data_IF_931753042533
#
_entry.id   IF_931753042533
#
_cell.length_a   1.000
_cell.length_b   1.000
_cell.length_c   1.000
_cell.angle_alpha   90.00
_cell.angle_beta   90.00
_cell.angle_gamma   90.00
#
_symmetry.space_group_name_H-M   'P 1'
#
loop_
_entity.id
_entity.type
_entity.pdbx_description
1 polymer ?
#
# COMPACT_ATOMS: atom_id res chain seq x y z
N UNK A 1 -11.15 -21.31 -16.43
CA UNK A 1 -9.59 -21.47 -16.20
C UNK A 1 -9.34 -20.48 -17.65
N UNK A 2 -8.72 -21.12 -18.72
CA UNK A 2 -8.67 -20.47 -19.94
C UNK A 2 -8.38 -18.86 -20.46
N UNK A 3 -9.76 -18.23 -19.62
CA UNK A 3 -10.15 -17.37 -19.50
C UNK A 3 -9.35 -16.31 -18.83
N UNK A 4 -8.99 -16.74 -17.38
CA UNK A 4 -8.15 -16.66 -16.54
C UNK A 4 -6.75 -16.40 -16.62
N UNK A 5 -6.22 -17.24 -17.47
CA UNK A 5 -4.77 -17.22 -17.83
C UNK A 5 -4.27 -16.73 -18.84
N UNK A 6 -5.50 -16.09 -19.97
CA UNK A 6 -5.35 -15.41 -20.58
C UNK A 6 -4.94 -13.83 -20.77
N UNK A 7 -5.60 -13.55 -19.45
CA UNK A 7 -5.61 -12.20 -18.80
C UNK A 7 -3.60 -12.22 -18.56
N UNK A 8 -2.98 -11.07 -19.07
CA UNK A 8 -1.75 -10.58 -18.67
C UNK A 8 -1.91 -9.84 -18.09
N UNK A 9 -2.99 -8.42 -17.76
CA UNK A 9 -3.03 -6.82 -17.05
C UNK A 9 -4.39 -6.70 -16.65
N UNK A 10 -4.97 -6.64 -15.71
CA UNK A 10 -5.90 -5.87 -15.63
C UNK A 10 -6.08 -4.56 -14.63
N UNK A 11 -6.61 -3.39 -15.53
CA UNK A 11 -6.60 -2.58 -14.92
C UNK A 11 -8.16 -1.71 -14.71
N UNK A 12 -7.95 -1.17 -13.16
CA UNK A 12 -9.35 -0.91 -12.56
C UNK A 12 -9.01 0.40 -12.06
N UNK A 13 -10.64 1.13 -12.21
CA UNK A 13 -10.88 2.51 -12.16
C UNK A 13 -12.23 2.42 -11.39
N UNK A 14 -11.97 3.44 -10.63
CA UNK A 14 -13.51 3.74 -9.56
C UNK A 14 -13.33 4.39 -8.42
N UNK A 15 -13.64 4.31 -7.36
CA UNK A 15 -14.03 5.46 -5.80
C UNK A 15 -13.43 4.53 -5.06
N UNK A 16 -12.61 5.08 -4.16
CA UNK A 16 -12.52 4.38 -2.85
C UNK A 16 -12.76 5.26 -1.62
N UNK A 17 -13.87 5.05 -0.80
CA UNK A 17 -14.75 5.64 0.63
C UNK A 17 -13.63 5.35 1.69
N UNK A 18 -12.81 5.81 2.11
CA UNK A 18 -12.33 5.31 4.01
C UNK A 18 -13.20 5.43 4.81
N UNK A 19 -13.76 4.94 5.70
CA UNK A 19 -14.47 5.21 6.65
C UNK A 19 -14.29 5.92 7.95
N UNK A 20 -15.43 6.69 8.39
CA UNK A 20 -15.29 8.23 9.02
C UNK A 20 -13.95 9.37 8.26
N UNK A 21 -14.27 9.25 6.87
CA UNK A 21 -13.73 9.83 6.56
C UNK A 21 -14.69 10.64 5.01
N UNK A 22 -15.27 11.78 5.25
CA UNK A 22 -16.23 12.53 4.26
C UNK A 22 -16.05 12.72 2.87
N UNK A 23 -15.32 11.75 2.49
CA UNK A 23 -14.34 11.77 1.06
C UNK A 23 -14.32 10.99 0.38
N UNK A 24 -14.86 11.07 -1.09
CA UNK A 24 -14.64 10.18 -2.05
C UNK A 24 -12.91 10.59 -2.93
N UNK A 25 -11.95 9.25 -2.64
CA UNK A 25 -10.79 9.15 -3.70
C UNK A 25 -11.08 8.89 -5.38
N UNK A 26 -10.74 9.34 -6.40
CA UNK A 26 -10.25 8.25 -6.92
C UNK A 26 -9.50 7.59 -7.06
N UNK A 27 -9.95 6.22 -7.42
CA UNK A 27 -9.20 5.26 -7.55
C UNK A 27 -8.27 4.48 -8.70
N UNK A 28 -7.11 3.71 -8.92
CA UNK A 28 -6.68 3.10 -9.86
C UNK A 28 -6.03 2.16 -9.66
N UNK A 29 -6.22 0.96 -10.14
CA UNK A 29 -5.63 -0.34 -9.79
C UNK A 29 -4.94 -0.53 -10.80
N UNK A 30 -4.01 -1.46 -11.13
CA UNK A 30 -3.52 -1.81 -11.87
C UNK A 30 -2.64 -3.33 -11.37
N UNK A 31 -2.91 -4.29 -12.13
CA UNK A 31 -2.56 -5.72 -11.94
C UNK A 31 -1.63 -6.06 -13.23
N UNK A 32 -0.84 -7.05 -12.74
CA UNK A 32 0.17 -7.73 -14.06
C UNK A 32 0.81 -8.85 -13.71
N UNK A 33 0.78 -9.86 -14.11
CA UNK A 33 1.29 -11.18 -14.06
C UNK A 33 3.09 -11.08 -14.59
N UNK A 34 4.26 -11.70 -13.73
CA UNK A 34 3.55 -12.74 -12.48
C UNK A 34 3.05 -12.59 -11.62
N UNK A 35 3.07 -10.94 -11.01
CA UNK A 35 2.91 -10.75 -9.91
C UNK A 35 3.46 -8.94 -9.55
N UNK A 36 2.62 -8.20 -10.20
CA UNK A 36 3.02 -6.92 -9.60
C UNK A 36 2.01 -5.68 -9.75
N UNK A 37 1.73 -5.14 -9.14
CA UNK A 37 0.64 -4.31 -8.71
C UNK A 37 0.68 -2.84 -8.25
N UNK A 38 0.50 -1.70 -8.98
CA UNK A 38 0.16 -0.15 -8.50
C UNK A 38 -1.08 0.07 -7.85
N UNK A 39 -1.20 0.90 -7.04
CA UNK A 39 -2.65 0.95 -6.88
C UNK A 39 -2.20 3.03 -6.51
N UNK A 40 -3.24 3.48 -6.92
CA UNK A 40 -3.04 5.22 -6.85
C UNK A 40 -4.48 5.45 -6.73
N UNK A 41 -4.33 6.52 -4.82
CA UNK A 41 -5.82 6.63 -4.40
C UNK A 41 -5.56 8.58 -4.36
N UNK A 42 -6.24 9.24 -5.56
CA UNK A 42 -5.85 10.62 -5.82
C UNK A 42 -7.21 11.43 -4.89
N UNK A 43 -6.98 12.33 -4.16
CA UNK A 43 -7.89 13.46 -3.69
C UNK A 43 -7.17 14.95 -3.59
N UNK A 44 -8.25 15.61 -4.25
CA UNK A 44 -7.54 17.08 -4.36
C UNK A 44 -5.83 17.32 -4.80
N UNK A 45 -6.07 16.34 -5.70
CA UNK A 45 -5.08 16.76 -6.60
C UNK A 45 -3.26 16.01 -6.06
N UNK A 46 -3.56 15.30 -4.60
CA UNK A 46 -2.60 15.02 -4.12
C UNK A 46 -2.94 12.92 -4.17
N UNK A 47 -1.77 12.36 -4.80
CA UNK A 47 -2.15 10.99 -4.84
C UNK A 47 -0.82 10.37 -4.07
N UNK A 48 -1.65 9.13 -3.53
CA UNK A 48 -1.01 8.34 -2.76
C UNK A 48 -0.72 7.40 -3.75
N UNK A 49 0.53 7.00 -3.95
CA UNK A 49 0.62 5.74 -4.59
C UNK A 49 1.30 4.41 -4.45
N UNK A 50 1.04 3.06 -3.92
CA UNK A 50 1.63 1.75 -3.59
C UNK A 50 1.69 0.79 -4.48
N UNK A 51 2.88 0.71 -4.54
CA UNK A 51 3.31 -1.18 -5.81
C UNK A 51 4.17 -1.63 -5.37
N UNK A 52 4.01 -2.78 -6.18
CA UNK A 52 5.27 -3.95 -5.92
C UNK A 52 5.07 -4.36 -7.01
N UNK A 53 6.97 -4.00 -8.02
CA UNK A 53 7.30 -4.78 -9.00
C UNK A 53 7.48 -5.76 -9.49
N UNK A 54 7.37 -6.76 -8.55
CA UNK A 54 7.44 -8.14 -8.38
C UNK A 54 8.85 -8.83 -8.09
N UNK A 55 9.22 -7.82 -6.84
CA UNK A 55 11.07 -7.66 -6.34
C UNK A 55 10.65 -6.84 -5.19
N UNK A 56 10.30 -5.71 -5.20
CA UNK A 56 10.34 -4.59 -3.78
C UNK A 56 8.96 -4.02 -3.87
N UNK A 57 8.90 -3.45 -3.06
CA UNK A 57 7.46 -2.82 -3.00
C UNK A 57 7.91 -1.08 -2.27
N UNK A 58 7.09 -0.02 -2.74
CA UNK A 58 7.81 1.15 -2.31
C UNK A 58 6.07 1.60 -2.27
N UNK A 59 6.33 3.29 -1.80
CA UNK A 59 4.71 3.88 -1.51
C UNK A 59 5.20 5.49 -1.75
N UNK A 60 4.40 6.58 -2.18
CA UNK A 60 4.24 8.07 -2.06
C UNK A 60 3.25 8.13 -1.03
N UNK A 61 3.47 9.01 0.33
CA UNK A 61 2.25 9.61 1.36
C UNK A 61 2.36 11.04 1.34
N UNK A 62 1.95 11.59 0.11
CA UNK A 62 1.21 13.56 0.31
C UNK A 62 0.95 14.08 1.39
N UNK A 63 -0.05 13.15 1.93
CA UNK A 63 -1.13 13.58 2.86
C UNK A 63 -0.25 13.52 4.19
N UNK A 64 0.63 12.56 4.28
CA UNK A 64 1.89 12.62 5.60
C UNK A 64 2.98 13.35 5.34
N UNK A 65 2.96 14.25 4.35
CA UNK A 65 4.46 15.16 3.86
C UNK A 65 5.51 14.50 3.35
N UNK A 66 5.22 13.19 2.91
CA UNK A 66 6.32 12.13 2.47
C UNK A 66 5.92 12.16 0.68
N UNK A 67 6.69 12.88 -0.37
CA UNK A 67 6.18 13.28 -1.43
C UNK A 67 7.43 12.14 -2.15
N UNK A 68 8.31 12.20 -1.77
CA UNK A 68 9.33 11.19 -2.40
C UNK A 68 8.99 10.08 -2.38
N UNK A 69 9.24 8.83 -3.17
CA UNK A 69 9.31 7.45 -3.09
C UNK A 69 10.12 6.62 -1.68
N UNK A 70 9.81 6.16 -1.40
CA UNK A 70 9.92 5.38 -0.05
C UNK A 70 9.45 4.30 -0.04
N UNK A 71 10.04 2.83 0.85
CA UNK A 71 10.39 1.90 1.10
C UNK A 71 8.89 1.35 1.81
N UNK A 72 8.20 1.07 1.75
CA UNK A 72 7.35 0.10 2.89
C UNK A 72 7.58 -0.75 3.34
N UNK A 73 6.87 -1.08 4.60
CA UNK A 73 7.42 -1.74 5.68
C UNK A 73 7.16 -3.04 5.57
N UNK A 74 7.65 -4.22 6.21
CA UNK A 74 7.51 -5.33 5.91
C UNK A 74 6.32 -6.03 5.61
N UNK A 75 5.21 -5.74 6.60
CA UNK A 75 4.03 -5.82 6.66
C UNK A 75 3.37 -4.95 5.50
N UNK A 76 3.67 -4.25 5.05
CA UNK A 76 2.83 -3.51 3.88
C UNK A 76 3.75 -4.15 2.88
N UNK A 77 4.22 -4.18 2.54
CA UNK A 77 4.74 -5.61 1.07
C UNK A 77 4.55 -6.48 1.15
N UNK A 78 3.87 -7.27 2.35
CA UNK A 78 3.24 -8.42 2.30
C UNK A 78 2.10 -8.27 1.64
N UNK A 79 1.02 -7.72 2.46
CA UNK A 79 -0.10 -7.10 2.00
C UNK A 79 -0.23 -6.47 0.11
N UNK A 80 0.74 -5.90 -0.62
CA UNK A 80 0.94 -5.53 -1.59
C UNK A 80 1.41 -6.84 -2.47
N UNK A 81 2.33 -7.60 -2.08
CA UNK A 81 2.62 -9.23 -2.93
C UNK A 81 1.44 -9.99 -2.68
N UNK A 82 0.49 -9.99 -1.78
CA UNK A 82 -0.51 -10.91 -2.19
C UNK A 82 -1.97 -10.16 -3.03
N UNK A 83 -1.82 -8.81 -3.08
CA UNK A 83 -2.78 -7.95 -3.35
C UNK A 83 -2.36 -7.94 -5.65
N UNK A 84 -0.78 -8.37 -5.87
CA UNK A 84 -0.21 -8.63 -6.66
C UNK A 84 -0.95 -9.77 -7.48
N UNK A 85 -1.20 -11.06 -6.65
CA UNK A 85 -2.04 -12.18 -7.12
C UNK A 85 -3.36 -11.95 -7.24
N UNK A 86 -3.69 -11.37 -8.64
CA UNK A 86 -5.32 -11.12 -8.80
C UNK A 86 -6.00 -12.31 -9.22
N UNK A 87 -5.15 -13.49 -9.14
CA UNK A 87 -6.08 -14.83 -9.46
C UNK A 87 -6.68 -15.63 -7.69
N UNK A 88 -5.52 -15.03 -6.64
CA UNK A 88 -6.10 -15.23 -5.20
C UNK A 88 -5.67 -16.51 -4.96
N UNK A 89 -5.37 -16.99 -3.55
CA UNK A 89 -5.01 -17.80 -2.94
C UNK A 89 -5.47 -18.92 -3.47
N UNK A 90 -6.19 -19.46 -3.66
CA UNK A 90 -7.48 -20.98 -4.56
C UNK A 90 -6.99 -21.30 -6.00
N UNK A 91 -6.04 -20.22 -6.60
CA UNK A 91 -5.78 -20.65 -8.15
C UNK A 91 -4.44 -21.20 -8.01
N UNK A 92 -4.33 -22.51 -8.69
CA UNK A 92 -2.82 -23.15 -8.48
C UNK A 92 -2.37 -23.02 -7.07
N UNK A 93 -3.03 -23.05 -6.34
CA UNK A 93 -2.57 -22.95 -4.82
C UNK A 93 -1.41 -23.61 -4.87
N UNK A 94 -1.03 -25.26 -4.92
CA UNK A 94 -0.24 -26.39 -4.83
C UNK A 94 1.47 -25.66 -5.22
N UNK A 95 0.66 -24.93 -6.52
CA UNK A 95 2.47 -24.08 -7.13
C UNK A 95 3.02 -22.83 -6.59
N UNK A 96 1.62 -22.32 -5.70
CA UNK A 96 1.93 -20.96 -5.31
C UNK A 96 3.10 -21.23 -3.41
N UNK A 97 3.02 -23.17 -3.29
CA UNK A 97 3.06 -23.58 -1.92
C UNK A 97 2.00 -23.46 -1.23
N UNK A 98 0.72 -23.15 -0.91
CA UNK A 98 -0.08 -23.00 -0.47
C UNK A 98 -0.91 -23.95 -0.05
N UNK A 99 -2.00 -24.48 0.99
CA UNK A 99 -2.27 -25.59 1.36
C UNK A 99 -3.73 -25.29 1.57
N UNK A 100 -5.07 -26.20 0.76
CA UNK A 100 -6.36 -25.63 0.67
C UNK A 100 -6.53 -26.83 1.86
N UNK A 101 -8.09 -26.26 2.77
CA UNK A 101 -8.47 -27.23 3.86
C UNK A 101 -9.78 -26.63 3.44
N UNK A 102 -11.52 -28.15 3.30
CA UNK A 102 -12.69 -27.73 3.56
C UNK A 102 -13.47 -27.38 4.98
N UNK A 103 -13.38 -26.39 5.33
CA UNK A 103 -14.41 -26.38 6.32
C UNK A 103 -15.85 -26.51 6.71
N UNK A 104 -16.50 -27.32 5.37
CA UNK A 104 -17.87 -27.15 5.19
C UNK A 104 -18.41 -25.90 4.41
N UNK A 105 -19.94 -26.29 5.18
CA UNK A 105 -20.93 -24.98 4.52
C UNK A 105 -20.78 -24.25 6.20
N UNK A 106 -20.64 -22.54 6.14
CA UNK A 106 -20.92 -21.96 7.19
C UNK A 106 -21.63 -20.26 6.77
N UNK A 107 -22.67 -20.40 7.52
CA UNK A 107 -23.73 -19.15 7.38
C UNK A 107 -22.83 -18.04 7.28
N UNK A 108 -22.85 -17.00 6.82
CA UNK A 108 -21.98 -16.07 6.52
C UNK A 108 -23.76 -14.99 6.60
N UNK A 109 -23.60 -14.05 7.59
CA UNK A 109 -24.67 -12.90 7.72
C UNK A 109 -26.18 -13.49 6.81
N UNK A 110 -26.65 -14.48 7.61
CA UNK A 110 -28.01 -15.63 7.30
C UNK A 110 -28.01 -15.85 5.72
N UNK A 111 -26.88 -16.58 5.04
CA UNK A 111 -26.78 -16.99 4.12
C UNK A 111 -25.61 -18.17 3.89
N UNK A 112 -26.23 -19.08 3.45
CA UNK A 112 -24.78 -20.54 3.66
C UNK A 112 -23.93 -20.32 2.57
N UNK A 113 -22.86 -20.55 2.46
CA UNK A 113 -21.68 -20.28 2.21
C UNK A 113 -21.09 -21.42 2.20
N UNK A 114 -20.05 -22.32 0.44
CA UNK A 114 -18.81 -23.19 1.12
C UNK A 114 -17.75 -22.57 1.68
N UNK A 115 -17.21 -22.92 2.93
CA UNK A 115 -15.75 -22.31 3.39
C UNK A 115 -14.75 -23.09 3.11
N UNK A 116 -14.06 -22.20 3.06
CA UNK A 116 -12.21 -22.64 2.41
C UNK A 116 -10.98 -22.04 3.32
N UNK A 117 -10.50 -22.89 3.87
CA UNK A 117 -8.76 -22.52 4.60
C UNK A 117 -7.92 -22.56 3.82
N UNK A 118 -7.26 -21.44 2.98
CA UNK A 118 -5.73 -21.28 2.56
C UNK A 118 -5.32 -21.26 3.40
N UNK A 119 -3.85 -21.96 3.95
CA UNK A 119 -2.76 -21.27 4.52
C UNK A 119 -1.54 -20.89 3.27
N UNK A 120 -1.17 -20.13 3.74
CA UNK A 120 -0.30 -19.24 2.38
C UNK A 120 1.63 -19.56 2.55
N UNK A 121 1.86 -19.78 2.03
CA UNK A 121 3.46 -20.73 2.13
C UNK A 121 4.20 -19.98 3.31
N UNK A 122 3.54 -18.28 3.53
CA UNK A 122 4.10 -17.25 4.56
C UNK A 122 3.65 -17.94 6.01
N UNK A 123 2.63 -19.04 6.44
CA UNK A 123 1.77 -19.20 7.24
C UNK A 123 0.80 -18.27 7.77
N UNK A 124 0.93 -17.12 6.85
CA UNK A 124 -0.78 -16.20 6.62
C UNK A 124 -1.75 -17.44 6.59
N UNK A 125 -3.13 -17.31 6.63
CA UNK A 125 -4.23 -18.01 6.53
C UNK A 125 -5.30 -17.17 6.22
N UNK A 126 -5.78 -17.40 5.17
CA UNK A 126 -7.51 -16.70 4.36
C UNK A 126 -8.21 -17.85 4.39
N UNK A 127 -9.49 -17.42 4.68
CA UNK A 127 -10.87 -17.92 5.25
C UNK A 127 -11.51 -17.39 3.52
N UNK A 128 -11.92 -18.21 2.63
CA UNK A 128 -12.93 -18.34 1.83
C UNK A 128 -13.81 -18.30 1.88
N UNK A 129 -14.93 -17.77 1.54
CA UNK A 129 -16.08 -18.02 1.59
C UNK A 129 -17.33 -17.73 0.22
N UNK A 130 -17.25 -18.74 -0.24
CA UNK A 130 -18.00 -19.15 -1.94
C UNK A 130 -19.73 -18.70 -1.98
N UNK A 131 -20.12 -18.17 -2.73
CA UNK A 131 -21.37 -18.75 -2.96
C UNK A 131 -21.83 -19.93 -3.38
N UNK A 132 -22.87 -20.84 -3.13
CA UNK A 132 -22.68 -22.22 -3.16
C UNK A 132 -23.42 -22.38 -4.32
N UNK A 133 -23.91 -21.08 -5.35
CA UNK A 133 -24.52 -21.87 -6.74
C UNK A 133 -23.18 -20.96 -7.53
N UNK A 134 -22.88 -20.03 -7.53
CA UNK A 134 -21.89 -19.24 -8.43
C UNK A 134 -20.94 -20.01 -8.03
N UNK A 135 -20.14 -20.44 -7.10
CA UNK A 135 -19.04 -20.28 -6.51
C UNK A 135 -17.89 -18.78 -6.50
N UNK A 136 -18.53 -17.93 -6.56
CA UNK A 136 -17.79 -16.61 -6.67
C UNK A 136 -17.85 -16.55 -5.20
N UNK A 137 -16.60 -15.29 -4.43
CA UNK A 137 -16.26 -15.37 -2.92
C UNK A 137 -16.95 -14.26 -2.96
N UNK A 138 -17.98 -14.20 -1.60
CA UNK A 138 -18.71 -13.24 -1.35
C UNK A 138 -17.78 -12.92 0.22
N UNK A 139 -16.78 -13.74 0.86
CA UNK A 139 -15.98 -12.78 1.82
C UNK A 139 -14.43 -13.68 2.03
N UNK A 140 -13.79 -12.86 2.09
CA UNK A 140 -12.11 -13.10 2.61
C UNK A 140 -12.01 -12.96 4.27
N UNK A 141 -11.75 -13.76 5.05
CA UNK A 141 -11.08 -13.35 6.48
C UNK A 141 -9.28 -13.95 6.24
N UNK A 142 -8.95 -12.78 6.51
CA UNK A 142 -7.25 -12.91 6.62
C UNK A 142 -7.06 -12.94 7.96
N UNK A 143 -6.39 -14.32 8.19
CA UNK A 143 -5.46 -13.73 9.41
C UNK A 143 -3.64 -13.67 9.34
N UNK A 144 -3.57 -12.97 10.01
CA UNK A 144 -1.90 -12.21 9.31
C UNK A 144 -1.11 -11.80 10.84
N UNK A 145 0.20 -12.06 11.02
CA UNK A 145 1.02 -11.32 12.43
C UNK A 145 1.31 -10.09 11.58
N UNK A 146 0.74 -9.41 12.22
CA UNK A 146 1.32 -7.56 12.24
C UNK A 146 2.20 -7.12 13.13
N UNK A 147 3.40 -6.58 12.52
CA UNK A 147 3.96 -6.32 14.26
C UNK A 147 4.19 -7.69 15.16
N UNK A 148 3.99 -8.33 15.29
CA UNK A 148 3.89 -9.67 16.20
C UNK A 148 2.65 -9.56 16.80
N UNK A 149 1.72 -8.90 16.27
CA UNK A 149 0.66 -9.28 16.92
C UNK A 149 -0.66 -9.67 16.21
N UNK A 150 -1.34 -10.75 16.18
CA UNK A 150 -2.15 -11.71 15.54
C UNK A 150 -3.54 -10.48 14.97
N UNK A 151 -3.93 -10.29 13.52
CA UNK A 151 -4.84 -9.43 13.22
C UNK A 151 -5.45 -10.39 12.30
N UNK A 152 -7.06 -9.97 12.11
CA UNK A 152 -7.80 -10.73 11.49
C UNK A 152 -8.70 -9.38 10.84
N UNK A 153 -8.15 -9.62 9.26
CA UNK A 153 -9.23 -8.46 8.29
C UNK A 153 -9.99 -9.34 7.43
N UNK A 154 -11.54 -8.50 7.63
CA UNK A 154 -12.49 -9.10 6.25
C UNK A 154 -12.43 -7.95 5.41
N UNK A 155 -12.79 -8.90 4.05
CA UNK A 155 -12.57 -8.45 2.78
C UNK A 155 -14.06 -8.88 2.31
N UNK A 156 -15.01 -8.29 2.14
CA UNK A 156 -16.24 -8.37 1.48
C UNK A 156 -16.43 -7.84 -0.31
N UNK A 157 -16.35 -9.01 -1.13
CA UNK A 157 -16.89 -8.64 -2.41
C UNK A 157 -18.29 -8.89 -3.32
N UNK A 158 -18.77 -7.67 -3.40
CA UNK A 158 -20.21 -7.48 -4.39
C UNK A 158 -20.50 -7.31 -5.67
N UNK A 159 -20.81 -7.44 -6.49
CA UNK A 159 -20.87 -6.31 -7.77
C UNK A 159 -20.38 -7.20 -8.95
N UNK A 160 -20.74 -8.78 -8.93
CA UNK A 160 -19.45 -9.30 -9.93
C UNK A 160 -19.91 -9.27 -11.07
N UNK A 161 -19.19 -8.92 -12.25
CA UNK A 161 -19.14 -8.04 -13.59
C UNK A 161 -18.51 -9.15 -14.63
N UNK A 162 -18.85 -9.49 -15.50
CA UNK A 162 -18.27 -10.37 -16.69
C UNK A 162 -16.81 -9.53 -17.39
N UNK A 163 -15.52 -9.88 -17.26
CA UNK A 163 -14.58 -8.94 -18.16
C UNK A 163 -13.64 -9.87 -18.43
N UNK A 164 -13.56 -9.72 -20.08
CA UNK A 164 -13.10 -10.91 -20.90
C UNK A 164 -13.81 -12.50 -20.26
N UNK A 165 -14.53 -12.67 -20.31
CA UNK A 165 -14.99 -14.40 -19.82
C UNK A 165 -14.96 -14.50 -18.36
N UNK A 166 -14.12 -13.79 -17.40
CA UNK A 166 -13.97 -14.06 -16.10
C UNK A 166 -14.67 -13.13 -15.13
N UNK A 167 -15.45 -13.61 -14.08
CA UNK A 167 -16.10 -12.72 -12.85
C UNK A 167 -15.27 -11.95 -12.13
N UNK A 168 -15.39 -10.74 -11.79
CA UNK A 168 -14.48 -9.87 -11.18
C UNK A 168 -15.20 -9.07 -10.23
N UNK A 169 -15.10 -8.87 -8.92
CA UNK A 169 -16.00 -8.06 -7.94
C UNK A 169 -15.98 -6.76 -8.63
N UNK A 170 -17.13 -5.65 -8.92
CA UNK A 170 -16.79 -4.75 -9.06
C UNK A 170 -17.08 -3.77 -7.61
N UNK A 171 -17.74 -4.19 -5.96
CA UNK A 171 -17.58 -3.73 -5.09
C UNK A 171 -16.27 -4.32 -4.04
N UNK A 172 -15.90 -3.73 -3.68
CA UNK A 172 -15.12 -4.19 -2.30
C UNK A 172 -15.01 -3.56 -1.14
N UNK A 173 -14.85 -4.27 -0.01
CA UNK A 173 -15.43 -3.42 1.36
C UNK A 173 -14.61 -4.05 2.39
N UNK A 174 -13.76 -3.65 3.26
CA UNK A 174 -12.52 -4.50 3.92
C UNK A 174 -12.01 -3.84 5.38
N UNK A 175 -11.66 -4.33 6.35
CA UNK A 175 -11.92 -3.85 7.43
C UNK A 175 -11.35 -4.88 8.73
N UNK A 176 -11.07 -4.34 9.50
CA UNK A 176 -10.81 -5.60 11.24
C UNK A 176 -12.27 -6.47 10.70
N UNK A 177 -11.85 -7.71 11.30
CA UNK A 177 -13.47 -8.60 11.34
C UNK A 177 -14.13 -8.60 12.79
N UNK A 178 -15.37 -8.58 12.43
CA UNK A 178 -16.27 -7.66 13.41
C UNK A 178 -16.24 -6.23 14.24
N UNK A 179 -15.43 -5.81 13.00
CA UNK A 179 -15.88 -3.85 13.33
C UNK A 179 -16.63 -3.69 12.02
N UNK A 180 -16.93 -2.24 11.90
CA UNK A 180 -17.50 -1.66 11.33
C UNK A 180 -16.64 -1.65 9.60
N UNK A 181 -16.80 -2.28 8.71
CA UNK A 181 -15.62 -1.93 7.43
C UNK A 181 -15.09 -0.79 7.80
N UNK A 182 -13.96 -1.04 6.93
CA UNK A 182 -12.85 0.70 7.00
C UNK A 182 -12.65 1.33 5.90
N UNK A 183 -12.72 0.59 4.69
CA UNK A 183 -12.68 0.73 3.22
C UNK A 183 -13.53 0.74 2.42
N UNK A 184 -14.20 1.44 1.17
CA UNK A 184 -14.85 0.73 0.31
C UNK A 184 -14.86 1.10 -1.07
N UNK A 185 -14.18 -0.23 -2.06
CA UNK A 185 -13.89 0.40 -3.03
C UNK A 185 -15.17 -0.02 -4.13
N UNK A 186 -15.64 0.61 -5.04
CA UNK A 186 -16.81 0.79 -6.30
C UNK A 186 -15.74 1.27 -7.28
N UNK A 187 -15.51 0.00 -8.20
CA UNK A 187 -15.57 0.10 -10.11
C UNK A 187 -15.91 0.62 -10.92
N UNK A 188 -16.07 1.53 -11.49
CA UNK A 188 -16.67 2.01 -12.65
C UNK A 188 -16.04 1.13 -13.75
N UNK A 189 -15.40 0.48 -13.87
CA UNK A 189 -14.23 0.63 -14.88
C UNK A 189 -13.19 -0.67 -15.11
N UNK A 190 -13.07 -2.18 -15.43
CA UNK A 190 -12.05 -2.77 -15.59
C UNK A 190 -11.74 -3.21 -17.13
N UNK A 191 -10.34 -2.76 -17.35
CA UNK A 191 -9.85 -3.31 -19.32
C UNK A 191 -8.75 -4.65 -18.27
N UNK A 192 -9.06 -5.68 -19.51
CA UNK A 192 -8.34 -6.70 -19.13
C UNK A 192 -7.65 -6.57 -20.48
N UNK A 193 -5.75 -6.60 -20.16
CA UNK A 193 -5.22 -7.01 -20.74
C UNK A 193 -5.09 -5.32 -21.39
N UNK A 194 -5.17 -4.14 -21.00
CA UNK A 194 -4.71 -2.90 -21.19
C UNK A 194 -3.35 -2.93 -21.57
N UNK A 195 -2.91 -1.85 -22.02
CA UNK A 195 -1.17 -1.69 -22.60
C UNK A 195 -1.17 -0.89 -21.12
N UNK A 196 -0.11 -1.20 -20.88
CA UNK A 196 0.79 -0.53 -19.74
C UNK A 196 1.95 0.31 -20.25
N UNK A 197 2.24 1.28 -19.61
CA UNK A 197 2.96 2.18 -19.59
C UNK A 197 4.49 1.63 -19.10
N UNK A 198 5.71 1.89 -20.27
CA UNK A 198 6.92 1.11 -19.78
C UNK A 198 7.48 1.24 -18.04
N UNK A 199 7.54 0.74 -17.39
CA UNK A 199 8.16 0.83 -15.81
C UNK A 199 6.90 1.49 -15.04
N UNK A 200 5.68 1.31 -15.27
CA UNK A 200 4.48 1.58 -14.37
C UNK A 200 4.52 1.12 -13.26
N UNK A 201 5.20 0.30 -12.74
CA UNK A 201 5.36 -0.72 -11.35
C UNK A 201 6.69 -0.21 -10.65
N UNK A 202 8.07 0.12 -11.34
CA UNK A 202 9.07 0.75 -10.78
C UNK A 202 8.64 1.96 -10.31
N UNK A 203 10.06 1.73 -8.94
CA UNK A 203 9.97 2.97 -8.06
C UNK A 203 10.22 4.25 -8.82
N UNK A 204 10.08 5.17 -9.20
CA UNK A 204 10.59 6.28 -9.40
C UNK A 204 11.79 6.34 -8.84
N UNK A 205 13.03 7.03 -9.84
CA UNK A 205 14.10 7.83 -9.28
C UNK A 205 13.83 9.54 -8.42
N UNK A 206 13.79 9.34 -6.72
CA UNK A 206 14.38 10.18 -6.32
C UNK A 206 14.34 11.77 -7.10
N UNK A 207 13.66 12.69 -7.07
CA UNK A 207 14.37 14.02 -7.97
C UNK A 207 15.71 14.18 -6.93
N UNK A 208 16.92 14.14 -7.77
CA UNK A 208 18.47 14.41 -7.33
C UNK A 208 18.14 15.92 -6.29
N UNK A 209 18.67 15.46 -5.26
CA UNK A 209 19.19 16.21 -4.28
C UNK A 209 19.35 17.61 -4.96
N UNK A 210 18.98 19.06 -5.24
CA UNK A 210 19.93 19.83 -5.66
C UNK A 210 21.48 20.02 -5.37
N UNK A 211 22.19 19.43 -6.37
CA UNK A 211 23.75 19.77 -5.97
C UNK A 211 24.17 20.81 -5.58
N UNK A 212 23.96 21.65 -4.30
CA UNK A 212 24.20 22.41 -3.76
C UNK A 212 25.74 22.73 -3.27
N UNK A 213 26.52 22.53 -4.90
CA UNK A 213 28.02 23.09 -4.82
C UNK A 213 27.81 24.69 -5.28
N UNK A 214 27.47 25.06 -4.15
CA UNK A 214 27.89 26.67 -3.53
C UNK A 214 29.35 26.39 -3.06
N UNK A 215 30.40 27.15 -4.07
CA UNK A 215 31.73 27.02 -3.99
C UNK A 215 31.30 28.64 -2.71
N UNK A 216 32.30 27.67 -1.49
CA UNK A 216 32.23 28.73 -0.19
C UNK A 216 33.28 29.46 -0.41
N UNK A 217 33.04 30.48 -0.91
CA UNK A 217 33.80 31.77 -1.48
C UNK A 217 34.32 32.29 0.36
N UNK A 218 35.51 31.72 0.40
CA UNK A 218 36.54 32.10 1.51
C UNK A 218 36.36 33.51 1.90
N UNK A 219 35.58 33.99 3.02
CA UNK A 219 35.56 35.34 3.58
C UNK A 219 37.00 35.18 4.39
N UNK A 220 37.52 35.92 3.73
CA UNK A 220 39.24 36.21 4.82
C UNK A 220 39.16 36.34 5.81
N UNK A 221 39.60 35.98 6.64
CA UNK A 221 39.67 36.36 8.11
C UNK A 221 39.84 37.49 9.01
N UNK A 222 39.01 37.89 9.46
CA UNK A 222 38.97 39.26 10.11
C UNK A 222 40.09 39.25 11.20
N UNK A 223 41.17 40.13 10.89
CA UNK A 223 42.77 40.14 11.95
C UNK A 223 42.42 40.45 12.81
N UNK A 224 42.88 39.48 14.20
CA UNK A 224 42.48 40.35 15.69
C UNK A 224 42.92 41.74 15.85
N UNK A 225 42.15 42.34 16.84
CA UNK A 225 42.40 43.33 17.11
C UNK A 225 44.21 43.57 18.39
N UNK A 226 45.21 44.59 17.97
CA UNK A 226 46.30 44.22 18.41
C UNK A 226 45.47 44.73 19.97
N UNK A 227 46.52 44.25 21.01
CA UNK A 227 45.97 44.20 22.61
C UNK A 227 46.26 45.95 22.95
N UNK A 228 45.58 46.53 23.27
CA UNK A 228 46.48 48.12 23.46
C UNK A 228 46.84 47.90 25.00
N UNK A 229 47.82 48.96 25.41
CA UNK A 229 49.17 48.90 26.42
C UNK A 229 48.16 49.38 27.84
N UNK A 230 48.72 48.78 28.83
CA UNK A 230 47.86 49.18 29.76
C UNK A 230 47.91 50.34 30.11
N UNK A 231 47.07 51.66 30.57
CA UNK A 231 46.99 52.59 31.18
C UNK A 231 47.63 52.45 32.67
N UNK A 232 48.79 53.32 33.07
CA UNK A 232 49.05 53.62 34.65
C UNK A 232 48.25 53.86 35.19
N UNK A 233 47.60 53.24 36.50
CA UNK A 233 46.78 53.45 37.63
C UNK A 233 47.10 54.94 38.23
N UNK A 234 46.28 56.01 38.60
CA UNK A 234 46.88 57.06 39.24
C UNK A 234 47.24 56.42 40.60
N UNK A 235 47.96 57.15 41.76
CA UNK A 235 48.63 57.21 42.89
C UNK A 235 47.14 57.17 43.50
N UNK A 236 47.06 56.23 44.97
CA UNK A 236 46.12 56.49 46.10
C UNK A 236 46.45 57.78 47.02
N UNK A 237 45.63 58.72 47.35
CA UNK A 237 45.29 59.65 48.40
C UNK A 237 45.74 59.12 49.80
N UNK A 238 46.78 59.83 50.84
CA UNK A 238 46.77 59.11 52.07
C UNK A 238 45.76 59.18 53.17
N UNK A 239 45.67 58.66 53.99
CA UNK A 239 44.63 58.79 54.81
C UNK A 239 44.40 60.05 55.94
N UNK A 240 43.31 60.39 55.82
CA UNK A 240 42.98 61.67 57.06
C UNK A 240 43.24 60.81 58.50
N UNK A 241 43.74 61.96 58.87
CA UNK A 241 43.60 62.01 60.83
C UNK A 241 42.31 62.33 61.19
#
# INVERSE_FOLDING_TARGET
MAALRAIKTVRMTGTMRPAGFDAELTYVETVARPGSVRIEATLQGLTIVQAFDGAASWQIQPFQGRKDPEAVSADDAKSLEEEADFEGGLIDYKAKGATVESLGDIDVDGAPTHALRVTLKNGDQQTYYLDPDALLTVRIVTRQLVRGAETLTQTDFGDYEQVNGVYFPFEVASGPKGATLQQRITYAAMVANAPLEPNVFARPASPAAPTAAVPVATVPTPQAPVPAKPKARPPTPPPAS
#
